data_IF_052585958439
#
_entry.id   IF_052585958439
#
_cell.length_a   1.000
_cell.length_b   1.000
_cell.length_c   1.000
_cell.angle_alpha   90.00
_cell.angle_beta   90.00
_cell.angle_gamma   90.00
#
_symmetry.space_group_name_H-M   'P 1'
#
loop_
_entity.id
_entity.type
_entity.pdbx_description
1 polymer ?
#
# COMPACT_ATOMS: atom_id res chain seq x y z
N UNK A 1 -3.01 27.06 29.84
CA UNK A 1 -1.90 27.81 29.85
C UNK A 1 -0.96 26.35 29.40
N UNK A 2 -0.04 26.59 28.65
CA UNK A 2 0.49 25.84 28.29
C UNK A 2 1.92 25.27 29.40
N UNK A 3 1.61 24.13 29.45
CA UNK A 3 2.58 22.74 30.39
C UNK A 3 3.32 22.31 29.26
N UNK A 4 4.61 21.65 30.00
CA UNK A 4 5.52 20.75 29.41
C UNK A 4 4.90 19.73 28.02
N UNK A 5 4.47 19.14 29.22
CA UNK A 5 3.08 17.92 28.95
C UNK A 5 2.10 18.30 27.78
N UNK A 6 1.29 19.63 27.89
CA UNK A 6 0.42 19.92 26.89
C UNK A 6 1.37 20.14 25.64
N UNK A 7 2.39 20.85 25.93
CA UNK A 7 3.46 21.27 24.15
C UNK A 7 4.13 20.40 23.60
N UNK A 8 4.08 19.48 24.77
CA UNK A 8 5.04 18.14 23.48
C UNK A 8 3.66 17.48 23.57
N UNK A 9 2.39 17.36 23.73
CA UNK A 9 1.31 16.28 22.93
C UNK A 9 1.01 17.63 21.88
N UNK A 10 0.82 18.33 22.09
CA UNK A 10 0.97 19.45 20.88
C UNK A 10 1.64 19.48 19.76
N UNK A 11 3.13 19.56 20.46
CA UNK A 11 4.01 18.91 18.70
C UNK A 11 3.63 17.85 18.55
N UNK A 12 3.36 16.23 19.14
CA UNK A 12 2.69 15.58 18.60
C UNK A 12 2.57 15.27 17.44
N UNK A 13 1.15 16.00 18.00
CA UNK A 13 -0.24 16.18 17.14
C UNK A 13 0.24 17.34 15.99
N UNK A 14 0.76 18.01 15.74
CA UNK A 14 1.78 19.01 14.36
C UNK A 14 2.11 17.78 13.95
N UNK A 15 2.88 17.50 14.29
CA UNK A 15 3.52 16.49 13.43
C UNK A 15 2.84 15.76 12.25
N UNK A 16 2.12 14.37 13.22
CA UNK A 16 1.37 13.74 12.30
C UNK A 16 0.28 14.60 11.20
N UNK A 17 -0.73 15.23 12.06
CA UNK A 17 -1.61 15.98 10.89
C UNK A 17 -1.40 17.25 10.32
N UNK A 18 0.11 17.72 10.71
CA UNK A 18 0.48 18.61 9.91
C UNK A 18 0.85 19.01 8.16
N UNK A 19 1.14 17.84 7.93
CA UNK A 19 1.01 17.71 6.15
C UNK A 19 -0.51 18.20 5.40
N UNK A 20 -1.40 17.63 6.13
CA UNK A 20 -2.74 17.47 5.73
C UNK A 20 -3.20 19.19 5.91
N UNK A 21 -2.91 19.48 7.20
CA UNK A 21 -3.49 21.20 7.79
C UNK A 21 -2.91 21.63 6.92
N UNK A 22 -1.52 21.67 6.55
CA UNK A 22 -0.80 22.61 5.62
C UNK A 22 -1.46 23.04 3.93
N UNK A 23 -2.28 21.77 3.58
CA UNK A 23 -3.00 21.29 2.38
C UNK A 23 -4.53 22.04 2.57
N UNK A 24 -5.23 21.70 3.67
CA UNK A 24 -7.14 22.20 3.59
C UNK A 24 -6.84 23.40 4.46
N UNK A 25 -5.51 24.07 5.53
CA UNK A 25 -5.73 24.71 6.44
C UNK A 25 -4.48 25.57 6.37
N UNK A 26 -4.06 26.35 5.56
CA UNK A 26 -2.45 27.03 5.84
C UNK A 26 -2.62 28.35 7.10
N UNK A 27 -3.61 29.25 6.41
CA UNK A 27 -3.86 29.64 7.63
C UNK A 27 -3.64 29.46 9.53
N UNK A 28 -4.59 28.46 9.39
CA UNK A 28 -4.87 27.76 10.60
C UNK A 28 -3.13 26.94 11.05
N UNK A 29 -2.72 26.58 10.23
CA UNK A 29 -1.34 26.04 11.20
C UNK A 29 -0.49 26.88 11.14
N UNK A 30 -0.01 28.54 10.72
CA UNK A 30 0.19 29.14 10.55
C UNK A 30 0.47 30.02 12.11
N UNK A 31 -1.07 29.87 12.65
CA UNK A 31 -1.50 30.51 13.62
C UNK A 31 -0.84 29.94 14.72
N UNK A 32 -1.22 28.81 14.84
CA UNK A 32 -0.62 27.64 15.71
C UNK A 32 1.11 27.45 15.80
N UNK A 33 1.59 27.81 14.42
CA UNK A 33 3.10 27.91 14.76
C UNK A 33 3.47 28.86 15.34
N UNK A 34 2.73 30.39 15.32
CA UNK A 34 2.89 31.72 16.17
C UNK A 34 3.06 31.57 17.11
N UNK A 35 1.98 30.92 17.79
CA UNK A 35 1.52 30.11 19.31
C UNK A 35 2.86 30.00 19.55
N UNK A 36 3.62 28.49 18.95
CA UNK A 36 4.73 27.92 19.38
C UNK A 36 5.87 29.09 19.25
N UNK A 37 5.98 29.34 18.80
CA UNK A 37 6.77 30.79 18.60
C UNK A 37 7.16 31.72 19.67
N UNK A 38 5.43 31.77 20.07
CA UNK A 38 5.41 32.89 21.88
C UNK A 38 5.72 31.87 22.66
N UNK A 39 5.80 30.72 22.93
CA UNK A 39 5.78 29.86 23.87
C UNK A 39 7.59 29.67 24.24
N UNK A 40 8.12 29.74 23.01
CA UNK A 40 9.77 29.68 22.75
C UNK A 40 9.91 30.95 23.13
N UNK A 41 9.41 31.92 23.14
CA UNK A 41 9.85 33.16 23.25
C UNK A 41 9.83 33.63 24.64
N UNK A 42 8.56 33.03 25.07
CA UNK A 42 8.47 33.73 26.24
C UNK A 42 9.44 32.91 27.44
N UNK A 43 10.13 31.72 27.59
CA UNK A 43 11.13 31.10 28.12
C UNK A 43 10.36 30.39 29.25
N UNK A 44 9.47 29.68 29.63
CA UNK A 44 8.37 29.49 30.54
C UNK A 44 7.95 27.49 30.76
N UNK A 45 8.85 27.17 29.64
CA UNK A 45 8.88 25.80 29.16
C UNK A 45 10.51 24.95 29.09
N UNK A 46 10.12 23.83 29.39
CA UNK A 46 12.04 23.34 30.03
C UNK A 46 12.70 22.61 28.63
N UNK A 47 13.66 22.81 28.79
CA UNK A 47 14.88 22.66 27.70
C UNK A 47 14.41 21.52 26.88
N UNK A 48 14.01 20.79 27.22
CA UNK A 48 13.49 19.86 26.64
C UNK A 48 12.22 19.74 25.57
N UNK A 49 11.33 20.61 25.80
CA UNK A 49 10.15 20.90 25.32
C UNK A 49 10.65 21.91 24.26
N UNK A 50 11.90 22.77 24.28
CA UNK A 50 12.27 23.67 23.80
C UNK A 50 12.96 23.06 22.17
N UNK A 51 13.73 22.06 22.41
CA UNK A 51 14.03 21.27 21.36
C UNK A 51 12.92 20.63 20.80
N UNK A 52 11.92 19.75 21.08
CA UNK A 52 10.89 19.48 20.60
C UNK A 52 10.12 20.35 19.60
N UNK A 53 10.18 21.66 20.36
CA UNK A 53 9.39 22.51 19.26
C UNK A 53 10.18 23.46 18.08
N UNK A 54 11.56 23.21 18.44
CA UNK A 54 12.79 23.30 16.98
C UNK A 54 12.58 22.51 16.13
N UNK A 55 12.80 21.30 16.71
CA UNK A 55 12.37 19.75 15.61
C UNK A 55 11.22 20.20 14.74
N UNK A 56 9.61 20.67 15.59
CA UNK A 56 8.78 20.53 15.11
C UNK A 56 8.85 21.71 13.85
N UNK A 57 10.25 22.70 13.76
CA UNK A 57 9.74 23.93 12.74
C UNK A 57 11.02 23.35 11.74
N UNK A 58 11.70 22.38 11.80
CA UNK A 58 12.44 21.61 10.95
C UNK A 58 11.70 21.47 10.43
N UNK A 59 11.01 20.19 10.85
CA UNK A 59 9.66 19.63 9.77
C UNK A 59 9.00 20.48 9.42
N UNK A 60 8.46 21.49 9.54
CA UNK A 60 7.90 22.44 8.68
C UNK A 60 8.64 23.07 7.39
N UNK A 61 9.88 23.29 7.98
CA UNK A 61 10.79 23.41 7.06
C UNK A 61 10.93 22.75 6.00
N UNK A 62 11.00 21.05 6.06
CA UNK A 62 11.05 20.44 5.24
C UNK A 62 9.79 20.09 4.71
N UNK A 63 8.52 20.98 4.96
CA UNK A 63 7.11 20.83 4.31
C UNK A 63 6.76 19.36 4.63
N UNK A 64 7.16 19.07 6.06
CA UNK A 64 6.10 17.41 6.32
C UNK A 64 7.23 16.27 6.00
N UNK A 65 7.98 16.42 5.48
CA UNK A 65 8.89 15.01 4.66
C UNK A 65 9.30 14.24 5.62
N UNK A 66 8.37 13.27 5.52
CA UNK A 66 8.72 11.44 6.07
C UNK A 66 7.86 11.75 7.37
N UNK A 67 6.82 12.75 6.84
CA UNK A 67 5.07 12.47 7.81
C UNK A 67 4.33 12.96 6.57
N UNK A 68 3.66 12.07 5.60
CA UNK A 68 2.59 12.24 4.74
C UNK A 68 1.89 12.21 5.41
N UNK A 69 0.42 13.06 4.63
CA UNK A 69 -1.07 13.10 5.46
C UNK A 69 -1.62 11.73 5.72
N UNK A 70 -1.42 10.85 4.50
CA UNK A 70 -2.23 9.74 4.66
C UNK A 70 -0.78 8.57 3.69
N UNK A 71 -0.67 7.64 4.66
CA UNK A 71 0.44 6.33 4.28
C UNK A 71 0.06 6.22 2.67
N UNK A 72 0.70 5.55 1.77
CA UNK A 72 0.32 4.81 0.54
C UNK A 72 0.01 3.88 0.61
N UNK A 73 0.13 2.99 1.76
CA UNK A 73 -0.57 2.00 2.19
C UNK A 73 -1.90 1.67 2.57
N UNK A 74 -2.41 2.99 3.22
CA UNK A 74 -3.08 3.03 3.68
C UNK A 74 -4.65 4.14 2.89
N UNK A 75 -4.08 4.61 1.74
CA UNK A 75 -4.72 4.95 0.90
C UNK A 75 -5.87 4.12 -0.68
N UNK A 76 -6.81 3.71 0.87
CA UNK A 76 -7.74 2.37 0.18
C UNK A 76 -9.13 3.37 -0.38
N UNK A 77 -9.52 4.79 -0.47
CA UNK A 77 -10.56 5.45 -0.58
C UNK A 77 -10.55 6.04 -1.14
N UNK A 78 -11.41 6.22 -2.21
CA UNK A 78 -11.35 7.38 -3.31
C UNK A 78 -11.94 8.49 -2.87
N UNK A 79 -11.40 9.85 -3.04
CA UNK A 79 -12.14 10.91 -2.81
C UNK A 79 -13.67 11.28 -2.69
N UNK A 80 -13.75 10.56 -3.78
CA UNK A 80 -15.40 10.80 -3.61
C UNK A 80 -16.11 10.35 -2.90
N UNK A 81 -15.58 8.68 -2.25
CA UNK A 81 -16.33 8.25 -1.75
C UNK A 81 -16.14 8.45 -0.14
N UNK A 82 -15.06 9.26 0.08
CA UNK A 82 -14.95 9.45 1.51
C UNK A 82 -15.99 10.50 2.13
N UNK A 83 -16.45 10.24 3.29
CA UNK A 83 -17.29 11.08 4.26
C UNK A 83 -16.84 11.81 5.45
N UNK A 84 -16.50 13.31 5.31
CA UNK A 84 -16.14 13.71 6.52
C UNK A 84 -17.21 14.47 7.31
N UNK A 85 -16.88 14.42 8.52
CA UNK A 85 -17.58 14.32 9.63
C UNK A 85 -17.31 15.58 10.25
N UNK A 86 -18.26 17.00 10.42
CA UNK A 86 -17.85 17.71 11.22
C UNK A 86 -18.04 17.68 12.87
N UNK A 87 -17.55 17.70 13.62
CA UNK A 87 -17.83 17.21 14.97
C UNK A 87 -16.69 18.99 15.95
N UNK A 88 -17.32 19.15 16.74
CA UNK A 88 -16.76 20.34 17.48
C UNK A 88 -16.25 19.51 18.98
N UNK A 89 -14.64 19.75 19.30
CA UNK A 89 -13.94 19.28 21.32
C UNK A 89 -15.20 19.54 22.21
N UNK A 90 -16.67 20.53 21.71
CA UNK A 90 -17.31 20.84 22.84
C UNK A 90 -18.08 20.37 22.66
N UNK A 91 -18.91 19.30 21.72
CA UNK A 91 -19.56 18.75 21.99
C UNK A 91 -20.04 17.66 22.76
N UNK A 92 -21.19 17.58 23.32
CA UNK A 92 -21.46 15.79 24.18
C UNK A 92 -21.40 14.84 22.91
N UNK A 93 -20.41 14.02 22.91
CA UNK A 93 -20.77 12.66 22.10
C UNK A 93 -21.24 11.63 23.14
N UNK A 94 -22.74 11.01 22.75
CA UNK A 94 -23.06 10.05 23.47
C UNK A 94 -21.50 8.68 22.77
N UNK A 95 -21.22 8.03 23.89
CA UNK A 95 -20.58 7.06 23.64
C UNK A 95 -20.94 5.58 22.89
N UNK A 96 -22.41 5.85 23.56
CA UNK A 96 -23.31 4.66 23.08
C UNK A 96 -22.78 2.83 23.12
N UNK A 97 -21.78 3.01 24.35
CA UNK A 97 -21.66 1.80 25.58
C UNK A 97 -22.43 0.64 25.72
N UNK A 98 -23.46 0.87 25.22
CA UNK A 98 -24.97 -0.38 25.27
C UNK A 98 -24.86 -1.19 23.75
N UNK A 99 -24.36 -0.89 22.64
CA UNK A 99 -23.77 -1.54 21.68
C UNK A 99 -22.78 -2.29 22.05
N UNK A 100 -21.83 -2.49 22.69
CA UNK A 100 -20.87 -3.29 22.83
C UNK A 100 -21.20 -4.57 23.93
N UNK A 101 -22.29 -4.33 24.25
CA UNK A 101 -22.83 -5.46 25.19
C UNK A 101 -23.62 -6.25 24.46
N UNK A 102 -23.56 -7.70 24.29
CA UNK A 102 -24.61 -8.40 23.54
C UNK A 102 -26.34 -8.03 23.85
N UNK A 103 -27.13 -7.92 23.40
CA UNK A 103 -28.52 -7.95 23.41
C UNK A 103 -29.30 -8.89 22.55
N UNK A 104 -30.19 -9.54 23.54
CA UNK A 104 -30.88 -10.00 22.13
C UNK A 104 -32.06 -9.00 22.15
N UNK A 105 -31.92 -9.01 20.04
CA UNK A 105 -33.01 -8.28 19.28
C UNK A 105 -34.28 -8.78 18.77
N UNK A 106 -35.04 -8.58 19.14
CA UNK A 106 -36.47 -8.80 19.07
C UNK A 106 -37.01 -8.93 17.56
N UNK A 107 -36.41 -7.95 16.40
CA UNK A 107 -36.53 -7.74 14.97
C UNK A 107 -35.05 -8.16 14.60
N UNK A 108 -34.43 -9.33 14.87
CA UNK A 108 -32.66 -9.83 14.43
C UNK A 108 -33.16 -10.46 13.04
N UNK A 109 -34.45 -11.19 12.46
CA UNK A 109 -34.66 -11.70 11.32
C UNK A 109 -34.74 -10.42 10.54
N UNK A 110 -35.01 -9.19 10.78
CA UNK A 110 -35.35 -8.44 9.69
C UNK A 110 -34.23 -7.37 9.15
N UNK A 111 -33.38 -7.25 10.74
CA UNK A 111 -32.10 -6.78 10.51
C UNK A 111 -31.08 -7.77 9.99
N UNK A 112 -31.16 -8.53 10.08
CA UNK A 112 -30.08 -9.70 9.31
C UNK A 112 -30.04 -9.81 7.94
N UNK A 113 -32.00 -9.28 7.46
CA UNK A 113 -31.75 -9.58 6.09
C UNK A 113 -31.47 -7.87 5.20
N UNK A 114 -31.22 -7.10 6.41
CA UNK A 114 -31.28 -5.11 5.95
C UNK A 114 -30.00 -5.77 5.66
N UNK A 115 -28.73 -6.11 7.03
CA UNK A 115 -27.46 -6.35 6.60
C UNK A 115 -27.00 -6.91 5.50
N UNK A 116 -27.40 -8.03 5.24
CA UNK A 116 -26.96 -8.88 3.94
C UNK A 116 -27.44 -8.26 2.79
N UNK A 117 -28.14 -7.43 2.89
CA UNK A 117 -28.51 -6.54 1.36
C UNK A 117 -27.68 -5.66 1.37
N UNK A 118 -27.31 -5.16 2.68
CA UNK A 118 -26.63 -3.94 2.32
C UNK A 118 -24.88 -4.54 2.46
N UNK A 119 -24.39 -5.68 2.76
CA UNK A 119 -23.25 -6.48 2.65
C UNK A 119 -23.23 -6.47 0.95
N UNK A 120 -23.95 -7.01 0.62
CA UNK A 120 -24.03 -7.20 -1.07
C UNK A 120 -23.90 -6.05 -2.12
N UNK A 121 -24.58 -4.70 -1.22
CA UNK A 121 -24.50 -3.85 -1.74
C UNK A 121 -23.07 -3.36 -1.91
N UNK A 122 -22.04 -3.35 -0.76
CA UNK A 122 -20.88 -2.60 -0.88
C UNK A 122 -19.80 -3.57 -1.59
N UNK A 123 -20.15 -5.05 -1.41
CA UNK A 123 -18.51 -6.28 -1.84
C UNK A 123 -19.26 -6.14 -3.71
N UNK A 124 -20.56 -6.49 -3.20
CA UNK A 124 -20.84 -6.80 -5.46
C UNK A 124 -21.13 -8.38 -4.94
N UNK A 125 -21.96 -8.98 -5.52
CA UNK A 125 -22.01 -10.39 -6.17
C UNK A 125 -21.31 -11.15 -6.02
N UNK A 126 -20.20 -10.96 -6.39
CA UNK A 126 -19.06 -11.74 -7.06
C UNK A 126 -18.32 -12.53 -5.96
N UNK A 127 -18.37 -11.90 -4.97
CA UNK A 127 -17.64 -12.03 -3.40
C UNK A 127 -18.49 -13.63 -2.69
N UNK A 128 -19.83 -13.74 -3.20
CA UNK A 128 -20.86 -14.09 -2.96
C UNK A 128 -20.39 -15.83 -2.73
N UNK A 129 -19.68 -16.00 -4.29
CA UNK A 129 -19.82 -17.64 -4.84
C UNK A 129 -18.71 -18.62 -3.54
N UNK A 130 -18.42 -18.34 -2.81
CA UNK A 130 -17.39 -18.62 -1.70
C UNK A 130 -17.97 -19.21 -0.24
N UNK A 131 -19.35 -18.20 -0.13
CA UNK A 131 -19.44 -18.48 0.95
C UNK A 131 -21.18 -19.19 1.67
N UNK A 132 -21.67 -20.23 0.35
CA UNK A 132 -22.79 -20.90 0.69
C UNK A 132 -22.68 -22.41 0.63
N UNK A 133 -21.32 -22.64 1.51
CA UNK A 133 -20.57 -24.01 1.19
C UNK A 133 -20.66 -24.96 2.36
N UNK A 134 -21.73 -24.39 3.59
CA UNK A 134 -21.56 -25.55 4.77
C UNK A 134 -22.95 -26.11 5.07
N UNK A 135 -22.59 -27.11 4.56
CA UNK A 135 -23.52 -27.94 5.28
C UNK A 135 -22.27 -29.84 4.72
N UNK A 136 -21.87 -30.17 5.70
CA UNK A 136 -21.15 -31.10 6.32
C UNK A 136 -20.25 -31.76 5.52
N UNK A 137 -18.72 -31.89 5.97
CA UNK A 137 -18.26 -33.35 5.66
C UNK A 137 -17.12 -33.04 5.81
N UNK A 138 -16.09 -33.73 6.94
CA UNK A 138 -14.62 -33.67 7.39
C UNK A 138 -13.39 -33.88 6.58
N UNK A 139 -12.46 -33.47 7.08
CA UNK A 139 -11.07 -33.97 6.95
C UNK A 139 -10.80 -33.94 5.68
N UNK A 140 -9.86 -33.16 4.85
CA UNK A 140 -8.28 -33.16 5.53
C UNK A 140 -7.09 -31.55 5.60
N UNK A 141 -6.49 -31.52 6.55
CA UNK A 141 -5.51 -30.63 6.15
C UNK A 141 -5.01 -31.15 5.02
N UNK A 142 -4.26 -30.50 4.49
CA UNK A 142 -3.58 -30.18 3.47
C UNK A 142 -2.72 -28.38 3.11
N UNK A 143 -1.49 -28.29 3.72
CA UNK A 143 -0.16 -27.32 3.36
C UNK A 143 -0.70 -26.75 1.89
N UNK A 144 -1.20 -25.38 1.43
CA UNK A 144 -0.23 -24.65 0.53
C UNK A 144 -0.29 -23.06 0.62
N UNK A 145 0.89 -22.72 0.82
CA UNK A 145 1.67 -21.57 1.32
C UNK A 145 1.35 -20.76 0.48
N UNK A 146 1.11 -19.26 1.46
CA UNK A 146 1.07 -17.76 0.49
C UNK A 146 1.86 -17.53 -0.46
N UNK A 147 0.77 -17.20 -1.19
CA UNK A 147 1.08 -15.72 -2.11
C UNK A 147 0.44 -14.91 -2.93
N UNK A 148 0.00 -13.71 -3.31
CA UNK A 148 0.29 -12.65 -3.60
C UNK A 148 -1.57 -13.15 -4.81
N UNK A 149 -2.31 -11.70 -5.23
CA UNK A 149 -1.28 -10.08 -5.38
C UNK A 149 -2.38 -10.00 -6.09
N UNK A 150 -3.01 -8.78 -6.37
CA UNK A 150 -3.83 -7.78 -7.22
C UNK A 150 -4.09 -8.52 -8.78
N UNK A 151 -5.94 -8.85 -8.85
CA UNK A 151 -5.96 -9.17 -10.36
C UNK A 151 -6.07 -7.77 -11.11
N UNK A 152 -4.84 -8.04 -11.49
CA UNK A 152 -4.62 -6.85 -12.79
C UNK A 152 -5.79 -7.34 -13.67
N UNK A 153 -6.45 -6.45 -14.04
CA UNK A 153 -7.54 -6.52 -15.59
C UNK A 153 -6.28 -6.63 -16.52
N UNK A 154 -5.41 -7.12 -16.96
CA UNK A 154 -4.05 -7.50 -17.87
C UNK A 154 -4.84 -8.43 -18.44
N UNK A 155 -5.35 -8.13 -19.86
CA UNK A 155 -5.53 -9.51 -21.16
C UNK A 155 -4.46 -10.54 -20.49
N UNK A 156 -4.67 -11.40 -20.03
CA UNK A 156 -4.01 -13.13 -20.10
C UNK A 156 -3.51 -13.28 -21.21
N UNK A 157 -2.72 -12.94 -21.75
CA UNK A 157 -1.49 -14.06 -22.98
C UNK A 157 -2.11 -15.20 -22.77
N UNK A 158 -2.54 -15.67 -23.36
CA UNK A 158 -2.21 -17.15 -23.60
C UNK A 158 -1.40 -17.73 -24.62
N UNK A 159 -0.98 -16.84 -25.62
CA UNK A 159 -0.64 -17.40 -27.05
C UNK A 159 1.24 -17.64 -27.07
N UNK A 160 1.51 -17.25 -25.41
CA UNK A 160 3.07 -17.07 -25.55
C UNK A 160 3.97 -16.60 -26.60
N UNK A 161 3.43 -15.72 -27.16
CA UNK A 161 3.55 -15.15 -27.99
C UNK A 161 4.98 -14.22 -27.64
N UNK A 162 5.36 -13.29 -26.22
CA UNK A 162 6.70 -13.03 -26.15
C UNK A 162 7.19 -14.16 -26.04
N UNK A 163 7.62 -15.18 -25.47
CA UNK A 163 8.54 -16.19 -25.23
C UNK A 163 8.83 -16.79 -26.87
N UNK A 164 8.18 -17.44 -27.37
CA UNK A 164 8.30 -17.17 -28.83
C UNK A 164 9.39 -15.88 -29.89
N UNK A 165 9.36 -15.11 -29.18
CA UNK A 165 9.78 -13.98 -30.05
C UNK A 165 11.36 -13.58 -29.48
N UNK A 166 11.25 -13.95 -27.93
CA UNK A 166 12.61 -13.92 -27.13
C UNK A 166 12.96 -15.07 -27.64
N UNK A 167 12.90 -16.63 -27.56
CA UNK A 167 13.79 -17.41 -28.05
C UNK A 167 13.96 -17.38 -29.89
N UNK A 168 13.44 -16.41 -30.73
CA UNK A 168 13.78 -16.30 -32.16
C UNK A 168 14.56 -15.60 -32.11
N UNK A 169 15.14 -14.48 -31.32
CA UNK A 169 16.20 -13.06 -31.05
C UNK A 169 17.51 -14.09 -30.50
N UNK A 170 17.26 -14.69 -29.43
CA UNK A 170 17.95 -15.30 -28.81
C UNK A 170 18.82 -16.45 -29.60
N UNK A 171 18.28 -17.09 -30.61
CA UNK A 171 18.72 -18.26 -31.84
C UNK A 171 19.61 -17.54 -32.45
N UNK A 172 18.69 -16.23 -33.04
CA UNK A 172 19.58 -15.71 -34.14
C UNK A 172 20.86 -14.38 -33.85
N UNK A 173 21.05 -14.17 -32.58
CA UNK A 173 22.19 -13.73 -31.65
C UNK A 173 23.31 -14.45 -32.10
N UNK A 174 22.89 -15.85 -31.22
CA UNK A 174 24.18 -16.97 -31.97
C UNK A 174 24.27 -17.28 -33.13
N UNK A 175 23.31 -17.71 -33.68
CA UNK A 175 23.24 -17.73 -35.14
C UNK A 175 24.60 -16.87 -36.29
N UNK A 176 24.59 -15.77 -35.63
CA UNK A 176 24.58 -14.56 -36.09
C UNK A 176 26.22 -13.95 -35.86
N UNK A 177 26.39 -14.39 -34.70
CA UNK A 177 27.91 -13.84 -33.78
C UNK A 177 29.04 -14.72 -34.36
N UNK A 178 29.96 -14.17 -34.66
CA UNK A 178 31.08 -15.28 -35.17
C UNK A 178 31.94 -15.60 -33.94
N UNK A 179 31.87 -15.17 -32.91
CA UNK A 179 32.84 -15.50 -31.58
C UNK A 179 31.76 -15.54 -30.58
N UNK A 180 32.27 -16.52 -29.61
CA UNK A 180 31.71 -16.02 -28.47
C UNK A 180 31.42 -14.99 -27.32
N UNK A 181 33.22 -14.20 -27.37
CA UNK A 181 33.02 -12.56 -27.04
C UNK A 181 31.52 -11.74 -27.42
N UNK A 182 31.37 -12.13 -28.62
CA UNK A 182 30.55 -10.89 -29.38
C UNK A 182 28.86 -11.59 -29.45
N UNK A 183 28.55 -12.85 -29.23
CA UNK A 183 27.85 -13.61 -28.55
C UNK A 183 27.36 -13.09 -27.34
N UNK A 184 28.19 -13.01 -26.26
CA UNK A 184 27.76 -12.73 -25.12
C UNK A 184 27.40 -11.51 -24.69
N UNK A 185 28.62 -10.74 -25.44
CA UNK A 185 27.91 -9.12 -25.20
C UNK A 185 26.49 -8.42 -25.91
N UNK A 186 26.56 -9.08 -26.86
CA UNK A 186 24.78 -9.03 -27.65
C UNK A 186 23.66 -9.69 -26.55
N UNK A 187 23.91 -11.04 -25.82
CA UNK A 187 22.95 -11.60 -25.31
C UNK A 187 23.11 -10.49 -23.94
N UNK A 188 24.09 -10.08 -23.14
CA UNK A 188 23.67 -8.67 -22.31
C UNK A 188 23.05 -7.70 -22.54
N UNK A 189 23.20 -7.58 -23.62
CA UNK A 189 21.72 -6.24 -23.87
C UNK A 189 20.59 -6.45 -24.30
N UNK A 190 20.34 -7.79 -24.22
CA UNK A 190 18.66 -8.09 -23.81
C UNK A 190 18.04 -7.81 -22.62
N UNK A 191 17.14 -7.10 -22.58
CA UNK A 191 16.62 -7.03 -21.31
C UNK A 191 15.95 -7.88 -20.90
N UNK A 192 15.99 -8.79 -20.10
CA UNK A 192 15.30 -9.98 -19.70
C UNK A 192 14.49 -9.46 -18.61
N UNK A 193 13.33 -9.79 -18.38
CA UNK A 193 12.37 -10.01 -16.81
C UNK A 193 12.57 -11.17 -16.54
N UNK A 194 12.16 -10.34 -14.66
CA UNK A 194 12.55 -11.41 -14.09
C UNK A 194 12.13 -13.18 -14.62
N UNK A 195 12.56 -13.83 -14.62
CA UNK A 195 11.88 -15.58 -15.06
C UNK A 195 12.32 -16.25 -16.43
N UNK A 196 12.76 -15.05 -17.33
CA UNK A 196 13.11 -15.44 -18.36
C UNK A 196 14.59 -15.77 -18.73
N UNK A 197 15.48 -15.47 -17.11
CA UNK A 197 17.16 -15.97 -17.47
C UNK A 197 16.89 -17.37 -17.84
N UNK A 198 16.10 -18.39 -16.99
CA UNK A 198 16.10 -20.00 -17.40
C UNK A 198 16.05 -20.10 -18.56
N UNK A 199 15.45 -19.19 -19.56
CA UNK A 199 14.59 -19.61 -20.62
C UNK A 199 16.18 -19.13 -21.62
N UNK A 200 16.77 -18.17 -21.03
CA UNK A 200 18.16 -17.87 -21.87
C UNK A 200 18.97 -19.48 -21.96
N UNK A 201 19.43 -19.71 -21.01
CA UNK A 201 20.38 -20.99 -20.72
C UNK A 201 19.83 -22.41 -21.27
N UNK A 202 18.35 -22.73 -21.63
CA UNK A 202 17.63 -23.39 -21.85
C UNK A 202 18.04 -23.23 -23.46
N UNK A 203 17.95 -22.04 -24.02
CA UNK A 203 18.10 -21.80 -25.60
C UNK A 203 19.48 -22.11 -26.01
N UNK A 204 20.02 -21.64 -25.05
CA UNK A 204 22.06 -21.65 -25.09
C UNK A 204 22.18 -23.41 -25.30
N UNK A 205 21.43 -24.44 -24.11
CA UNK A 205 21.64 -25.38 -24.66
C UNK A 205 21.38 -26.25 -25.70
N UNK A 206 19.70 -25.76 -26.05
CA UNK A 206 19.30 -26.58 -27.26
C UNK A 206 20.04 -26.17 -28.69
N UNK A 207 20.53 -24.84 -28.84
CA UNK A 207 21.61 -24.70 -29.47
C UNK A 207 22.51 -25.56 -29.61
N UNK A 208 23.70 -25.92 -28.83
CA UNK A 208 24.60 -26.35 -28.32
C UNK A 208 24.17 -28.29 -28.70
N UNK A 209 23.00 -28.56 -28.45
CA UNK A 209 22.71 -29.96 -28.74
C UNK A 209 22.34 -30.03 -30.54
N UNK A 210 21.68 -29.19 -31.10
CA UNK A 210 21.19 -29.56 -32.04
C UNK A 210 22.95 -29.20 -33.44
N UNK A 211 23.55 -29.10 -32.82
CA UNK A 211 24.84 -28.97 -33.67
C UNK A 211 25.45 -30.46 -33.71
N UNK A 212 25.66 -30.47 -35.41
CA UNK A 212 25.72 -32.00 -35.71
C UNK A 212 27.25 -32.80 -34.86
N UNK A 213 28.11 -31.69 -34.44
CA UNK A 213 29.81 -31.90 -33.30
C UNK A 213 29.47 -31.15 -32.93
N UNK A 214 30.23 -30.93 -31.44
CA UNK A 214 30.48 -30.50 -30.35
C UNK A 214 31.84 -29.49 -31.06
N UNK A 215 31.47 -28.18 -31.02
CA UNK A 215 32.42 -27.16 -31.41
C UNK A 215 33.43 -26.19 -29.96
N UNK A 216 34.79 -26.74 -30.09
CA UNK A 216 35.99 -26.72 -29.10
C UNK A 216 36.01 -25.23 -29.05
#
# INVERSE_FOLDING_TARGET
>A
TPTDDSVEVAVGFAKECGSFLQEFSPRGLDKFFERFRSILHNGGIDKRVQFLVEGLFAILRAKFEGYPAVHPELDLVEEEDQLTFEFSLKNKLDQEAGLDIFKEDPDFLEQEKAYEKLKKIILGDEYWYGAEGDKDSGEELDDVDEKEGEENLGIKDETETNLVNLRRTIYSIIMSSLDFEEAGHKLLQIKLEPGQEEELCIMLLECCSQERTYLQ
#
